data_IF_825359128715
#
_entry.id   IF_825359128715
#
_cell.length_a   1.000
_cell.length_b   1.000
_cell.length_c   1.000
_cell.angle_alpha   90.00
_cell.angle_beta   90.00
_cell.angle_gamma   90.00
#
_symmetry.space_group_name_H-M   'P 1'
#
loop_
_entity.id
_entity.type
_entity.pdbx_description
1 polymer ?
#
# COMPACT_ATOMS: atom_id res chain seq x y z
N UNK A 1 6.93 11.27 -14.53
CA UNK A 1 7.50 10.64 -15.48
C UNK A 1 5.96 9.76 -16.23
N UNK A 2 5.12 8.61 -15.79
CA UNK A 2 4.02 8.12 -15.62
C UNK A 2 3.16 9.12 -15.85
N UNK A 3 2.78 10.17 -15.30
CA UNK A 3 1.63 11.54 -15.26
C UNK A 3 1.77 12.09 -16.83
N UNK A 4 3.08 12.29 -17.05
CA UNK A 4 3.14 13.08 -18.45
C UNK A 4 2.97 12.62 -19.50
N UNK A 5 3.08 10.95 -19.31
CA UNK A 5 2.56 10.53 -20.73
C UNK A 5 1.27 10.45 -20.62
N UNK A 6 0.55 9.59 -19.49
CA UNK A 6 -1.13 9.45 -19.58
C UNK A 6 -1.39 11.04 -20.09
N UNK A 7 -1.11 12.01 -19.69
CA UNK A 7 -1.90 13.17 -20.44
C UNK A 7 -2.21 13.75 -21.46
N UNK A 8 -0.67 12.92 -22.41
CA UNK A 8 -0.64 13.64 -23.12
C UNK A 8 -1.67 12.85 -23.96
N UNK A 9 -2.58 11.97 -23.81
CA UNK A 9 -3.29 10.88 -24.36
C UNK A 9 -4.74 11.46 -24.23
N UNK A 10 -5.08 12.58 -22.99
CA UNK A 10 -5.87 12.86 -21.97
C UNK A 10 -6.67 11.38 -21.97
N UNK A 11 -5.97 10.96 -20.80
CA UNK A 11 -6.55 9.78 -19.83
C UNK A 11 -6.51 10.30 -18.57
N UNK A 12 -7.24 9.57 -17.74
CA UNK A 12 -7.04 10.02 -16.10
C UNK A 12 -6.13 9.07 -15.48
N UNK A 13 -5.11 9.62 -14.63
CA UNK A 13 -4.34 8.55 -13.89
C UNK A 13 -4.84 8.10 -12.70
N UNK A 14 -4.94 6.08 -12.72
CA UNK A 14 -5.92 6.23 -11.37
C UNK A 14 -4.24 5.33 -10.53
N UNK A 15 -4.55 5.91 -9.63
CA UNK A 15 -2.83 4.84 -8.21
C UNK A 15 -3.78 4.11 -7.39
N UNK A 16 -3.21 2.66 -7.29
CA UNK A 16 -3.66 2.11 -6.57
C UNK A 16 -2.06 2.16 -5.73
N UNK A 17 -1.86 3.27 -4.55
CA UNK A 17 -1.17 3.17 -3.70
C UNK A 17 -1.49 2.82 -2.57
N UNK A 18 -2.38 1.40 -2.60
CA UNK A 18 -2.85 0.71 -0.85
C UNK A 18 -1.17 0.70 -0.33
N UNK A 19 -0.50 -0.20 -0.73
CA UNK A 19 0.64 -0.42 0.02
C UNK A 19 2.04 0.18 -0.06
N UNK A 20 2.08 1.44 -0.29
CA UNK A 20 2.95 2.82 -0.43
C UNK A 20 1.95 3.80 0.31
N UNK A 21 1.33 4.48 0.11
CA UNK A 21 0.92 5.81 1.10
C UNK A 21 0.82 5.40 2.34
N UNK A 22 1.43 6.26 2.80
CA UNK A 22 1.93 6.73 3.74
C UNK A 22 3.22 6.46 4.98
N UNK A 23 3.89 5.41 3.71
CA UNK A 23 4.87 4.47 3.98
C UNK A 23 6.43 5.37 2.90
N UNK A 24 5.87 5.78 1.58
CA UNK A 24 6.76 6.28 0.27
C UNK A 24 5.96 7.41 0.25
N UNK A 25 6.82 8.60 -0.36
CA UNK A 25 6.76 9.47 -0.92
C UNK A 25 5.76 9.15 -2.03
N UNK A 26 4.45 10.52 -2.11
CA UNK A 26 3.52 10.13 -3.55
C UNK A 26 2.85 11.57 -3.19
N UNK A 27 3.55 12.63 -3.80
CA UNK A 27 3.00 13.87 -4.04
C UNK A 27 1.67 13.83 -4.98
N UNK A 28 0.67 13.60 -4.64
CA UNK A 28 -0.33 13.31 -5.62
C UNK A 28 -0.73 14.47 -6.62
N UNK A 29 -0.74 15.65 -5.91
CA UNK A 29 -0.98 17.18 -7.23
C UNK A 29 0.12 17.32 -7.79
N UNK A 30 1.20 17.63 -7.25
CA UNK A 30 2.62 18.10 -7.85
C UNK A 30 2.60 16.26 -9.15
N UNK A 31 2.38 15.26 -8.93
CA UNK A 31 2.07 14.03 -9.90
C UNK A 31 1.63 14.09 -10.47
N UNK A 32 0.13 14.79 -10.26
CA UNK A 32 -1.15 14.93 -11.40
C UNK A 32 -1.83 13.48 -11.43
N UNK A 33 -1.73 12.84 -10.25
CA UNK A 33 -2.44 11.88 -10.47
C UNK A 33 -4.11 12.63 -9.90
N UNK A 34 -5.14 11.39 -10.66
CA UNK A 34 -5.94 12.07 -10.93
C UNK A 34 -7.28 11.30 -9.78
N UNK A 35 -6.90 10.21 -9.60
CA UNK A 35 -7.46 9.28 -8.62
C UNK A 35 -6.45 8.38 -7.72
N UNK A 36 -6.46 8.60 -7.01
CA UNK A 36 -5.46 7.62 -5.56
C UNK A 36 -6.52 6.91 -4.39
N UNK A 37 -5.84 5.56 -4.72
CA UNK A 37 -7.04 4.79 -3.49
C UNK A 37 -5.76 3.94 -2.50
N UNK A 38 -5.96 3.94 -1.38
CA UNK A 38 -5.69 3.41 -0.37
C UNK A 38 -6.61 2.52 0.51
N UNK A 39 -5.50 2.13 1.83
CA UNK A 39 -6.60 1.24 2.86
C UNK A 39 -6.02 1.53 4.09
N UNK A 40 -6.91 1.30 4.80
CA UNK A 40 -6.18 1.78 6.71
C UNK A 40 -5.21 0.31 7.15
N UNK A 41 -5.62 -0.89 6.71
CA UNK A 41 -4.62 -1.86 7.41
C UNK A 41 -3.09 -1.83 6.27
N UNK A 42 -2.38 -1.03 6.05
CA UNK A 42 -0.90 -0.68 5.44
C UNK A 42 -0.48 0.47 6.51
N UNK A 43 0.16 1.52 5.13
CA UNK A 43 0.76 2.36 6.13
C UNK A 43 0.28 2.98 7.20
N UNK A 44 -1.26 3.13 7.34
CA UNK A 44 -2.04 3.86 8.10
C UNK A 44 -1.81 2.95 9.63
N UNK A 45 -1.71 2.03 9.98
CA UNK A 45 -1.54 0.91 10.86
C UNK A 45 -2.88 0.76 11.75
N UNK A 46 -3.55 0.48 11.07
CA UNK A 46 -4.84 0.21 11.44
C UNK A 46 -5.42 -1.09 11.13
N UNK A 47 -6.83 -1.63 11.57
CA UNK A 47 -7.07 -2.74 11.07
C UNK A 47 -7.93 -2.49 9.82
N UNK A 48 -8.30 -3.65 8.73
CA UNK A 48 -9.09 -3.36 7.49
C UNK A 48 -10.68 -2.85 7.67
N UNK A 49 -10.86 -1.84 7.20
CA UNK A 49 -12.37 -1.73 7.09
C UNK A 49 -12.13 0.04 6.70
N UNK A 50 -11.61 0.22 6.33
CA UNK A 50 -11.59 1.75 5.84
C UNK A 50 -10.92 1.60 4.59
N UNK A 51 -11.66 2.53 3.31
CA UNK A 51 -11.07 2.93 2.09
C UNK A 51 -10.86 4.55 2.14
N UNK A 52 -9.48 4.66 1.66
CA UNK A 52 -9.43 6.02 1.22
C UNK A 52 -9.06 6.77 -0.14
N UNK A 53 -9.83 7.65 -0.65
CA UNK A 53 -10.08 7.89 -2.38
C UNK A 53 -9.96 9.39 -1.93
N UNK A 54 -8.62 9.77 -2.92
CA UNK A 54 -8.36 11.46 -3.65
C UNK A 54 -8.84 10.72 -4.61
N UNK A 55 -9.53 12.13 -5.04
CA UNK A 55 -10.14 12.44 -6.57
C UNK A 55 -9.52 13.79 -6.68
N UNK A 56 -9.36 14.70 -7.85
CA UNK A 56 -8.89 15.56 -9.11
C UNK A 56 -10.11 16.19 -9.20
N UNK A 57 -10.17 17.83 -9.88
CA UNK A 57 -10.87 18.17 -10.46
C UNK A 57 -11.35 17.24 -12.07
N UNK A 58 -10.04 16.68 -12.31
CA UNK A 58 -10.65 15.90 -13.29
C UNK A 58 -11.33 14.83 -13.33
N UNK A 59 -10.23 13.92 -12.30
CA UNK A 59 -11.37 12.96 -12.10
C UNK A 59 -13.04 13.03 -11.99
N UNK A 60 -13.30 14.09 -10.85
CA UNK A 60 -14.79 14.52 -10.46
C UNK A 60 -15.84 14.70 -11.88
N UNK A 61 -15.41 15.19 -12.86
CA UNK A 61 -15.95 15.66 -14.31
C UNK A 61 -15.54 14.66 -15.22
N UNK A 62 -15.04 13.29 -14.98
CA UNK A 62 -15.53 12.47 -15.63
C UNK A 62 -16.06 11.39 -14.78
N UNK A 63 -16.04 11.77 -13.66
CA UNK A 63 -16.99 11.17 -13.04
C UNK A 63 -18.78 11.48 -13.15
N UNK A 64 -18.99 12.66 -13.55
CA UNK A 64 -20.33 13.34 -14.15
C UNK A 64 -20.94 12.65 -15.01
N UNK A 65 -19.50 12.27 -16.37
CA UNK A 65 -20.38 11.79 -17.14
C UNK A 65 -20.37 10.19 -17.38
N UNK A 66 -19.73 9.72 -16.35
CA UNK A 66 -19.86 8.10 -16.50
C UNK A 66 -20.81 7.90 -16.53
N UNK A 67 -21.48 7.05 -17.34
CA UNK A 67 -22.83 5.74 -17.37
C UNK A 67 -22.95 4.44 -16.52
N UNK A 68 -21.25 4.47 -16.05
CA UNK A 68 -21.15 3.32 -15.14
C UNK A 68 -22.30 3.19 -13.54
N UNK A 69 -23.19 2.00 -13.86
CA UNK A 69 -24.06 1.96 -12.98
C UNK A 69 -23.58 1.85 -11.44
N UNK A 70 -23.44 2.25 -10.31
CA UNK A 70 -22.85 2.66 -9.15
C UNK A 70 -24.13 3.30 -8.10
N UNK A 71 -24.15 2.82 -6.80
CA UNK A 71 -24.71 2.83 -5.54
C UNK A 71 -24.31 2.92 -4.11
N UNK A 72 -23.47 1.67 -3.66
CA UNK A 72 -22.79 1.74 -2.79
C UNK A 72 -21.11 2.21 -2.99
N UNK A 73 -20.43 2.21 -4.10
CA UNK A 73 -19.27 2.90 -4.42
C UNK A 73 -19.73 4.32 -4.89
N UNK A 74 -20.98 4.75 -4.58
CA UNK A 74 -20.76 6.07 -5.45
C UNK A 74 -20.52 7.50 -4.46
N UNK A 75 -18.91 7.78 -4.64
CA UNK A 75 -18.17 8.54 -4.17
C UNK A 75 -19.28 10.32 -4.29
N UNK A 76 -20.38 10.29 -4.88
CA UNK A 76 -20.85 11.57 -4.60
C UNK A 76 -21.71 11.40 -3.72
N UNK A 77 -22.25 10.42 -3.19
CA UNK A 77 -22.79 10.30 -1.91
C UNK A 77 -22.32 10.75 -0.51
N UNK A 78 -20.98 9.88 -0.63
CA UNK A 78 -19.87 10.81 0.35
C UNK A 78 -20.02 12.18 0.58
N UNK A 79 -19.46 13.01 -0.77
CA UNK A 79 -19.37 14.09 -0.60
C UNK A 79 -21.30 15.07 -0.16
N UNK A 80 -22.15 14.48 -0.42
CA UNK A 80 -23.45 14.92 -0.17
C UNK A 80 -23.67 14.58 0.88
N UNK A 81 -23.55 13.67 2.12
CA UNK A 81 -23.46 13.22 3.32
C UNK A 81 -23.04 14.21 3.96
N UNK A 82 -21.11 14.12 3.66
CA UNK A 82 -20.27 15.16 4.48
C UNK A 82 -21.03 16.35 4.89
N UNK A 83 -21.70 17.08 3.83
CA UNK A 83 -22.29 18.65 4.06
C UNK A 83 -23.23 18.85 4.58
N UNK A 84 -23.55 17.48 5.73
CA UNK A 84 -24.58 17.06 6.59
C UNK A 84 -23.54 16.27 7.54
N UNK A 85 -22.38 16.66 8.17
CA UNK A 85 -21.73 15.94 8.81
C UNK A 85 -22.16 14.52 9.08
N UNK A 86 -22.17 13.83 7.94
CA UNK A 86 -22.89 12.23 7.84
C UNK A 86 -21.71 11.71 7.17
N UNK A 87 -22.44 9.97 7.15
CA UNK A 87 -21.41 9.20 6.25
C UNK A 87 -22.62 8.61 5.60
N UNK A 88 -22.61 8.63 4.10
CA UNK A 88 -24.05 7.63 3.66
C UNK A 88 -24.37 6.49 3.86
N UNK A 89 -23.60 5.85 4.76
CA UNK A 89 -23.79 4.27 5.09
C UNK A 89 -23.06 4.31 6.50
N UNK A 90 -23.74 3.22 7.09
CA UNK A 90 -22.87 3.10 8.52
C UNK A 90 -21.45 2.63 8.26
N UNK A 91 -20.73 3.93 9.48
CA UNK A 91 -19.14 4.02 8.93
C UNK A 91 -18.93 2.63 10.15
N UNK A 92 -17.23 2.27 9.79
CA UNK A 92 -17.00 1.60 11.04
C UNK A 92 -15.88 2.39 11.97
N UNK A 93 -16.78 2.83 13.21
CA UNK A 93 -16.81 3.60 14.07
C UNK A 93 -15.20 3.36 14.94
N UNK A 94 -15.35 1.82 14.87
CA UNK A 94 -13.97 1.61 15.68
C UNK A 94 -12.75 1.50 15.40
N UNK A 95 -12.79 1.33 14.03
CA UNK A 95 -11.52 1.69 13.15
C UNK A 95 -11.43 3.11 12.75
N UNK A 96 -12.55 4.13 13.06
CA UNK A 96 -12.12 5.19 12.69
C UNK A 96 -11.70 6.19 14.07
N UNK A 97 -11.31 5.79 15.36
CA UNK A 97 -11.01 5.84 16.35
C UNK A 97 -9.50 5.43 16.55
N UNK A 98 -9.32 4.16 16.01
CA UNK A 98 -7.90 3.39 15.84
C UNK A 98 -7.01 4.24 14.49
N UNK A 99 -7.62 4.79 13.23
CA UNK A 99 -6.93 5.89 12.71
C UNK A 99 -6.80 7.36 12.84
N UNK A 100 -7.95 7.67 13.94
CA UNK A 100 -7.01 9.20 14.69
C UNK A 100 -6.23 9.01 15.65
N UNK A 101 -5.62 7.90 16.26
CA UNK A 101 -4.74 7.58 17.20
C UNK A 101 -3.42 6.90 15.94
N UNK A 102 -3.71 6.45 15.25
CA UNK A 102 -2.70 6.18 13.94
C UNK A 102 -2.40 7.69 13.65
N UNK A 103 -3.40 8.10 13.33
CA UNK A 103 -3.12 9.76 12.60
C UNK A 103 -2.03 10.43 13.69
N UNK A 104 -2.68 10.92 14.84
CA UNK A 104 -1.38 10.99 15.92
C UNK A 104 -0.23 11.10 15.71
N UNK A 105 0.56 9.36 15.64
CA UNK A 105 1.19 9.31 15.78
C UNK A 105 2.36 9.35 14.46
N UNK A 106 1.80 9.62 13.62
CA UNK A 106 2.47 9.88 12.43
C UNK A 106 2.67 11.13 12.18
N UNK A 107 1.81 11.99 12.59
CA UNK A 107 1.79 13.63 12.90
C UNK A 107 3.05 13.78 13.21
N UNK A 108 3.18 13.03 14.55
CA UNK A 108 4.05 13.44 15.78
C UNK A 108 5.48 12.47 15.04
N UNK A 109 5.54 11.39 14.50
CA UNK A 109 7.01 11.14 13.96
C UNK A 109 7.03 12.06 12.52
N UNK A 110 6.36 12.43 12.00
CA UNK A 110 6.31 13.42 11.06
C UNK A 110 6.87 12.65 9.65
N UNK A 111 6.21 12.88 8.44
CA UNK A 111 6.17 12.04 7.31
C UNK A 111 7.51 11.95 6.74
N UNK A 112 8.61 12.80 6.94
CA UNK A 112 9.98 12.66 6.39
C UNK A 112 10.53 11.75 6.79
N UNK A 113 10.42 11.72 8.45
CA UNK A 113 11.02 10.53 9.17
C UNK A 113 10.30 9.26 9.14
N UNK A 114 9.25 9.23 8.94
CA UNK A 114 8.51 7.83 8.66
C UNK A 114 9.26 7.08 7.04
N UNK A 115 8.91 8.14 6.28
CA UNK A 115 9.66 7.64 4.51
C UNK A 115 11.21 7.17 4.59
N UNK A 116 11.97 7.95 5.56
CA UNK A 116 13.17 7.37 5.59
C UNK A 116 13.57 6.41 7.04
N UNK A 117 12.49 5.96 7.89
CA UNK A 117 12.55 4.85 8.46
C UNK A 117 12.22 3.65 7.63
N UNK A 118 11.25 3.60 6.65
CA UNK A 118 10.80 2.83 6.43
C UNK A 118 12.00 2.29 5.06
N UNK A 119 12.39 3.28 4.14
CA UNK A 119 13.81 3.26 3.72
C UNK A 119 14.90 2.51 4.02
N UNK A 120 15.62 2.60 5.66
CA UNK A 120 16.15 2.14 5.88
C UNK A 120 15.83 0.61 6.42
N UNK A 121 14.79 0.49 7.02
CA UNK A 121 14.56 -0.46 7.04
C UNK A 121 14.05 -1.75 6.18
N UNK A 122 13.64 -1.39 4.80
CA UNK A 122 13.87 -2.13 3.48
C UNK A 122 14.96 -2.47 3.34
N UNK A 123 16.49 -1.62 3.56
CA UNK A 123 17.91 -1.68 2.82
C UNK A 123 17.84 -2.87 3.87
N UNK A 124 18.18 -2.80 5.31
CA UNK A 124 18.54 -3.80 6.36
C UNK A 124 17.91 -5.09 5.87
N UNK A 125 16.43 -5.17 5.38
CA UNK A 125 15.90 -6.70 5.04
C UNK A 125 16.39 -6.87 3.73
N UNK A 126 16.81 -6.25 2.74
CA UNK A 126 17.40 -6.56 1.35
C UNK A 126 18.80 -7.15 1.79
N UNK A 127 20.05 -6.36 2.71
CA UNK A 127 20.82 -7.13 3.00
C UNK A 127 21.10 -8.27 3.49
N UNK A 128 19.91 -8.68 4.25
CA UNK A 128 19.77 -9.19 5.42
C UNK A 128 19.63 -10.93 4.36
N UNK A 129 18.42 -10.28 3.72
CA UNK A 129 18.20 -11.59 1.96
C UNK A 129 19.45 -11.87 1.62
N UNK A 130 20.20 -10.66 1.07
CA UNK A 130 21.29 -10.75 0.00
C UNK A 130 22.70 -11.41 1.38
N UNK A 131 22.81 -11.59 2.28
CA UNK A 131 23.41 -12.01 2.98
C UNK A 131 23.68 -13.24 3.58
N UNK A 132 21.99 -13.90 3.35
CA UNK A 132 21.74 -15.46 3.52
C UNK A 132 21.79 -15.86 2.00
N UNK A 133 22.50 -15.44 0.63
CA UNK A 133 22.49 -15.86 -0.11
C UNK A 133 21.54 -16.04 -1.19
N UNK A 134 20.42 -15.70 -0.43
CA UNK A 134 19.18 -15.22 -1.39
C UNK A 134 18.78 -14.40 -2.50
N UNK A 135 18.13 -14.91 -3.32
CA UNK A 135 17.98 -13.73 -4.96
C UNK A 135 17.10 -13.15 -4.07
N UNK A 136 16.76 -11.78 -4.24
CA UNK A 136 16.01 -10.54 -4.73
C UNK A 136 14.79 -11.09 -5.93
N UNK A 137 13.83 -10.92 -5.67
CA UNK A 137 12.99 -10.58 -7.27
C UNK A 137 13.06 -9.37 -7.87
N UNK A 138 12.60 -8.04 -6.71
CA UNK A 138 13.44 -7.23 -7.90
C UNK A 138 14.57 -6.99 -8.67
N UNK A 139 14.78 -7.03 -10.32
CA UNK A 139 15.97 -6.89 -10.91
C UNK A 139 17.25 -5.23 -10.41
N UNK A 140 16.23 -3.94 -10.21
CA UNK A 140 16.47 -3.09 -10.09
C UNK A 140 16.30 -2.67 -8.39
N UNK A 141 17.17 -2.32 -7.89
CA UNK A 141 16.94 -1.86 -6.41
C UNK A 141 16.85 -0.26 -6.60
N UNK A 142 16.89 0.45 -7.59
CA UNK A 142 16.21 1.98 -7.40
C UNK A 142 14.81 1.21 -7.63
N UNK A 143 13.93 0.66 -7.83
CA UNK A 143 12.71 0.80 -7.74
C UNK A 143 12.09 -0.20 -7.05
N UNK A 144 12.94 -1.12 -6.58
CA UNK A 144 12.32 -1.52 -5.25
C UNK A 144 11.54 -1.29 -4.66
N UNK A 145 10.61 -1.71 -3.89
CA UNK A 145 9.69 -1.22 -2.87
C UNK A 145 10.42 -1.07 -1.79
N UNK A 146 10.07 0.20 -1.01
CA UNK A 146 10.97 0.52 0.72
C UNK A 146 9.14 -0.24 1.48
N UNK A 147 8.38 -0.84 1.44
CA UNK A 147 6.99 -1.80 2.11
C UNK A 147 7.05 -2.61 2.17
N UNK A 148 7.97 -3.50 0.80
CA UNK A 148 7.45 -4.85 0.64
C UNK A 148 8.97 -5.63 0.38
N UNK A 149 9.53 -6.55 0.49
CA UNK A 149 10.77 -7.49 -0.40
C UNK A 149 10.16 -8.70 -0.77
N UNK A 150 10.23 -8.92 -2.48
CA UNK A 150 10.01 -10.02 -2.98
C UNK A 150 11.00 -10.87 -2.41
N UNK A 151 10.99 -12.06 -2.71
CA UNK A 151 12.12 -13.03 -2.79
C UNK A 151 12.32 -14.34 -3.45
N UNK A 152 12.88 -14.31 -4.34
CA UNK A 152 12.84 -15.54 -5.15
C UNK A 152 12.81 -16.98 -4.12
N UNK A 153 12.11 -17.90 -4.43
CA UNK A 153 12.41 -19.25 -3.87
C UNK A 153 13.47 -20.12 -4.27
N UNK A 154 14.65 -20.42 -3.49
CA UNK A 154 15.87 -21.20 -4.05
C UNK A 154 15.28 -22.77 -4.46
N UNK A 155 16.34 -22.92 -5.61
CA UNK A 155 16.14 -24.67 -6.22
C UNK A 155 15.45 -25.50 -5.34
N UNK A 156 15.00 -25.96 -5.64
CA UNK A 156 14.52 -27.23 -4.89
C UNK A 156 13.96 -27.17 -3.74
N UNK A 157 13.17 -26.09 -3.49
CA UNK A 157 12.26 -25.82 -2.11
C UNK A 157 11.06 -25.76 -2.69
N UNK A 158 10.46 -25.96 -2.25
CA UNK A 158 9.04 -25.73 -1.94
C UNK A 158 8.52 -24.46 -1.47
N UNK A 159 7.71 -23.64 -1.74
CA UNK A 159 7.35 -22.47 -0.86
C UNK A 159 6.62 -22.82 -0.14
N UNK A 160 5.70 -23.44 0.03
CA UNK A 160 4.62 -24.13 0.73
C UNK A 160 5.81 -24.70 2.11
N UNK A 161 6.49 -25.37 2.41
CA UNK A 161 7.23 -26.02 3.36
C UNK A 161 8.02 -24.90 3.93
N UNK A 162 8.16 -24.01 3.23
CA UNK A 162 9.38 -22.99 3.97
C UNK A 162 8.61 -22.29 4.41
N UNK A 163 7.61 -21.49 4.13
CA UNK A 163 6.02 -21.02 4.81
C UNK A 163 5.88 -21.26 6.17
N UNK A 164 5.55 -22.99 6.00
CA UNK A 164 5.30 -23.71 7.11
C UNK A 164 5.82 -23.50 7.79
N UNK A 165 7.19 -23.99 7.61
CA UNK A 165 8.48 -24.04 8.58
C UNK A 165 8.75 -22.62 9.56
N UNK A 166 9.05 -21.83 8.27
CA UNK A 166 9.18 -20.38 9.22
C UNK A 166 8.08 -19.91 10.35
N UNK A 167 6.14 -20.01 9.88
CA UNK A 167 5.71 -19.92 11.21
C UNK A 167 5.35 -20.92 11.94
N UNK A 168 5.45 -22.14 11.94
CA UNK A 168 5.36 -23.00 12.63
C UNK A 168 6.45 -23.33 13.82
N UNK A 169 7.57 -23.45 13.25
CA UNK A 169 8.81 -23.73 14.40
C UNK A 169 9.54 -22.06 14.63
N UNK A 170 9.56 -21.07 13.87
CA UNK A 170 9.69 -20.08 14.02
C UNK A 170 9.03 -18.82 14.57
N UNK A 171 7.49 -19.42 14.09
CA UNK A 171 6.89 -18.09 14.65
C UNK A 171 7.13 -16.66 13.57
N UNK A 172 7.47 -16.52 12.64
CA UNK A 172 7.78 -16.37 11.17
C UNK A 172 6.76 -16.42 10.15
N UNK A 173 5.74 -15.22 9.98
CA UNK A 173 4.63 -15.16 9.30
C UNK A 173 4.98 -14.15 8.01
N UNK A 174 5.42 -14.86 6.29
CA UNK A 174 5.31 -14.51 5.74
C UNK A 174 4.71 -14.82 4.45
N UNK A 175 4.58 -13.61 3.42
CA UNK A 175 3.27 -14.30 2.19
C UNK A 175 3.83 -14.69 1.34
N UNK A 176 3.24 -15.63 0.62
CA UNK A 176 3.63 -16.29 -0.90
C UNK A 176 3.58 -15.42 -1.88
N UNK A 177 3.80 -15.91 -3.02
CA UNK A 177 3.33 -15.41 -4.36
C UNK A 177 1.50 -15.07 -4.50
N UNK A 178 1.86 -13.95 -4.93
CA UNK A 178 0.24 -13.35 -5.38
C UNK A 178 -0.10 -13.76 -7.06
N UNK A 179 -1.33 -14.58 -7.28
CA UNK A 179 -1.17 -14.82 -8.48
C UNK A 179 -0.78 -15.76 -9.04
N UNK A 180 -1.56 -16.71 -10.50
CA UNK A 180 -1.40 -17.93 -10.84
C UNK A 180 0.29 -17.65 -11.46
N UNK A 181 1.19 -16.41 -12.03
CA UNK A 181 2.48 -16.50 -12.31
C UNK A 181 3.10 -16.51 -11.19
N UNK A 182 3.00 -15.40 -9.75
CA UNK A 182 4.36 -15.64 -8.98
C UNK A 182 3.62 -16.86 -7.62
N UNK A 183 2.69 -17.63 -7.60
CA UNK A 183 2.49 -18.71 -6.73
C UNK A 183 3.77 -19.96 -6.83
N UNK A 184 4.18 -20.30 -5.78
CA UNK A 184 5.51 -21.23 -5.21
C UNK A 184 6.70 -20.56 -5.98
N UNK A 185 6.49 -19.21 -6.53
CA UNK A 185 8.42 -18.57 -7.00
C UNK A 185 8.90 -17.71 -6.36
N UNK A 186 7.77 -17.06 -5.81
CA UNK A 186 8.55 -16.32 -4.52
C UNK A 186 7.86 -16.06 -3.21
N UNK A 187 8.71 -15.74 -2.35
CA UNK A 187 7.86 -14.83 -0.82
C UNK A 187 7.73 -13.71 -0.55
N UNK A 188 7.10 -13.16 0.11
CA UNK A 188 7.45 -11.77 0.62
C UNK A 188 7.58 -11.11 1.82
N UNK A 189 8.42 -10.38 2.24
CA UNK A 189 8.56 -10.08 3.45
C UNK A 189 7.90 -8.39 3.36
N UNK A 190 6.85 -8.55 4.19
CA UNK A 190 6.10 -6.86 4.57
C UNK A 190 7.23 -6.42 5.54
N UNK A 191 7.46 -4.96 5.02
CA UNK A 191 8.36 -4.10 6.16
C UNK A 191 7.50 -2.54 6.59
N UNK A 192 6.33 -2.70 6.43
CA UNK A 192 5.57 -0.77 6.56
C UNK A 192 4.64 -1.15 7.44
N UNK A 193 4.01 0.21 7.79
CA UNK A 193 3.35 0.70 8.95
C UNK A 193 4.14 0.79 10.28
N UNK A 194 3.93 0.20 11.17
CA UNK A 194 4.60 0.38 12.30
C UNK A 194 5.65 -0.71 12.76
N UNK A 195 6.88 -0.55 12.08
CA UNK A 195 7.86 -1.41 12.30
C UNK A 195 9.43 -0.20 12.73
N UNK A 196 9.71 -0.75 13.11
CA UNK A 196 11.38 -0.59 13.61
C UNK A 196 12.52 -1.65 13.10
N UNK A 197 13.57 -0.74 13.65
CA UNK A 197 15.01 -1.89 13.23
C UNK A 197 15.09 -2.82 14.34
N UNK A 198 14.10 -3.21 15.20
CA UNK A 198 14.11 -4.55 16.17
C UNK A 198 13.42 -5.20 15.51
N UNK A 199 12.50 -5.04 14.58
CA UNK A 199 11.36 -5.92 14.28
C UNK A 199 12.06 -7.09 13.45
#
# INVERSE_FOLDING_TARGET
QIASIVRTFDKLLIVDAISSLGCIPLDVDAWGCDVVVTGSQKGFMVPPGLAFVSVSDRGWDASKISLMPRFYLDLEKHVVARRRGQTPWTPAVSVLFGLEEALKQMLSEGMQAIHQRHKMIATQVRNGILGLGLELFARDLEYASDTVTAVKIPDGIKAGDLLDILRNQHGVVLAGGQGPEMEGKIFRVGHLGFVDSSA
#
